data_IF_593774768166
#
_entry.id   IF_593774768166
#
_cell.length_a   1.000
_cell.length_b   1.000
_cell.length_c   1.000
_cell.angle_alpha   90.00
_cell.angle_beta   90.00
_cell.angle_gamma   90.00
#
_symmetry.space_group_name_H-M   'P 1'
#
loop_
_entity.id
_entity.type
_entity.pdbx_description
1 polymer ?
#
# COMPACT_ATOMS: atom_id res chain seq x y z
N UNK A 1 8.79 -14.33 -4.43
CA UNK A 1 8.46 -14.24 -3.34
C UNK A 1 6.99 -14.96 -2.85
N UNK A 2 6.17 -14.71 -3.08
CA UNK A 2 4.75 -15.24 -3.14
C UNK A 2 4.34 -15.49 -4.56
N UNK A 3 3.65 -16.20 -5.09
CA UNK A 3 2.98 -16.58 -6.26
C UNK A 3 1.62 -17.33 -6.34
N UNK A 4 0.71 -17.01 -6.76
CA UNK A 4 -0.63 -17.49 -7.24
C UNK A 4 -1.25 -17.87 -8.46
N UNK A 5 -1.76 -18.79 -8.66
CA UNK A 5 -2.44 -18.92 -9.96
C UNK A 5 -3.77 -19.40 -10.07
N UNK A 6 -4.78 -18.90 -10.35
CA UNK A 6 -5.81 -18.66 -10.53
C UNK A 6 -6.14 -18.98 -8.80
N UNK A 7 -5.93 -18.47 -7.93
CA UNK A 7 -6.39 -18.63 -6.36
C UNK A 7 -7.88 -18.48 -6.50
N UNK A 8 -8.69 -18.84 -6.05
CA UNK A 8 -10.27 -18.63 -5.82
C UNK A 8 -10.53 -19.08 -4.75
N UNK A 9 -11.35 -18.55 -4.51
CA UNK A 9 -12.54 -18.50 -2.76
C UNK A 9 -14.07 -18.36 -2.81
N UNK A 10 -14.72 -19.13 -2.29
CA UNK A 10 -15.84 -19.30 -2.70
C UNK A 10 -16.71 -19.42 -1.15
N UNK A 11 -17.21 -18.66 -0.68
CA UNK A 11 -17.81 -19.39 0.44
C UNK A 11 -19.30 -19.77 0.32
N UNK A 12 -19.82 -20.49 1.53
CA UNK A 12 -20.94 -21.32 1.34
C UNK A 12 -22.27 -20.43 1.04
N UNK A 13 -22.98 -20.59 0.24
CA UNK A 13 -23.93 -19.32 -0.30
C UNK A 13 -23.34 -18.62 -1.64
N UNK A 14 -22.56 -19.04 -1.89
CA UNK A 14 -22.09 -18.76 -3.46
C UNK A 14 -21.24 -17.92 -3.33
N UNK A 15 -21.21 -16.89 -2.63
CA UNK A 15 -20.35 -15.83 -2.54
C UNK A 15 -19.01 -15.90 -3.00
N UNK A 16 -18.26 -15.34 -3.71
CA UNK A 16 -16.88 -15.13 -4.22
C UNK A 16 -16.31 -14.44 -3.89
N UNK A 17 -15.71 -14.33 -3.46
CA UNK A 17 -14.88 -13.46 -2.03
C UNK A 17 -13.09 -13.34 -2.76
N UNK A 18 -12.78 -13.87 -3.50
CA UNK A 18 -11.36 -14.20 -4.92
C UNK A 18 -11.79 -15.01 -5.86
N UNK A 19 -11.31 -14.32 -6.91
CA UNK A 19 -12.21 -15.11 -8.21
C UNK A 19 -10.91 -15.13 -8.90
N UNK A 20 -9.81 -15.80 -9.17
CA UNK A 20 -8.63 -16.49 -10.20
C UNK A 20 -7.71 -15.37 -10.16
N UNK A 21 -7.11 -15.14 -8.66
CA UNK A 21 -6.06 -14.41 -8.74
C UNK A 21 -4.67 -15.01 -9.06
N UNK A 22 -3.98 -14.24 -9.94
CA UNK A 22 -2.80 -14.60 -10.77
C UNK A 22 -1.53 -13.38 -10.12
N UNK A 23 -1.29 -13.60 -8.84
CA UNK A 23 -0.06 -12.63 -8.08
C UNK A 23 0.85 -13.01 -8.61
N UNK A 24 2.15 -12.14 -8.24
CA UNK A 24 3.40 -12.13 -8.26
C UNK A 24 4.61 -11.50 -7.45
N UNK A 25 4.68 -11.78 -6.07
CA UNK A 25 5.58 -10.32 -5.45
C UNK A 25 6.80 -11.08 -5.64
N UNK A 26 7.95 -10.06 -6.14
CA UNK A 26 9.47 -10.21 -6.41
C UNK A 26 9.79 -9.77 -4.92
N UNK A 27 10.98 -10.91 -4.55
CA UNK A 27 12.03 -10.61 -3.39
C UNK A 27 12.53 -9.44 -3.03
N UNK A 28 12.75 -8.90 -1.76
CA UNK A 28 13.42 -8.07 -1.36
C UNK A 28 12.41 -6.67 -2.10
N UNK A 29 10.92 -6.69 -2.37
CA UNK A 29 10.14 -5.85 -2.69
C UNK A 29 9.36 -5.23 -1.56
N UNK A 30 8.78 -3.78 -1.71
CA UNK A 30 7.76 -3.82 -0.29
C UNK A 30 6.74 -3.56 -1.60
N UNK A 31 5.78 -4.62 -1.20
CA UNK A 31 4.24 -5.09 -2.19
C UNK A 31 3.38 -4.66 -1.34
N UNK A 32 2.18 -3.67 -1.97
CA UNK A 32 1.57 -3.04 -1.94
C UNK A 32 0.02 -4.13 -2.28
N UNK A 33 -0.49 -4.42 -1.62
CA UNK A 33 -1.76 -5.13 -1.71
C UNK A 33 -3.35 -4.43 -1.69
N UNK A 34 -3.67 -3.48 -2.83
CA UNK A 34 -4.30 -2.45 -3.02
C UNK A 34 -5.55 -2.73 -3.31
N UNK A 35 -6.61 -2.20 -2.43
CA UNK A 35 -8.24 -2.71 -3.23
C UNK A 35 -9.47 -2.04 -1.88
N UNK A 36 -10.61 -1.17 -2.11
CA UNK A 36 -11.66 -0.86 -1.29
C UNK A 36 -12.06 -2.43 -0.47
N UNK A 37 -12.22 -2.06 1.06
CA UNK A 37 -12.58 -2.59 1.89
C UNK A 37 -14.06 -3.66 1.28
N UNK A 38 -13.51 -5.15 1.76
CA UNK A 38 -14.73 -6.47 0.96
C UNK A 38 -14.14 -6.70 -0.08
N UNK A 39 -13.07 -6.60 -0.82
CA UNK A 39 -12.73 -6.55 -1.89
C UNK A 39 -11.72 -8.30 -2.33
N UNK A 40 -12.11 -8.54 -0.98
CA UNK A 40 -10.83 -9.92 -1.03
C UNK A 40 -9.81 -9.96 -0.55
N UNK A 41 -8.93 -8.67 -0.21
CA UNK A 41 -7.71 -9.06 0.44
C UNK A 41 -6.85 -9.56 1.94
N UNK A 42 -8.01 -9.76 2.62
CA UNK A 42 -7.46 -10.51 3.82
C UNK A 42 -8.20 -12.03 3.54
N UNK A 43 -8.73 -12.20 3.03
CA UNK A 43 -9.03 -13.46 2.41
C UNK A 43 -8.14 -14.24 1.31
N UNK A 44 -7.61 -13.48 0.87
CA UNK A 44 -5.89 -13.54 -0.05
C UNK A 44 -4.89 -13.75 0.95
N UNK A 45 -5.06 -13.03 1.55
CA UNK A 45 -4.08 -12.93 2.78
C UNK A 45 -4.09 -14.22 3.28
N UNK A 46 -5.31 -14.71 4.50
CA UNK A 46 -5.55 -16.35 4.93
C UNK A 46 -5.56 -17.67 4.01
N UNK A 47 -5.46 -17.56 3.23
CA UNK A 47 -5.01 -18.21 1.73
C UNK A 47 -3.50 -18.21 1.83
N UNK A 48 -2.66 -17.51 1.80
CA UNK A 48 -1.25 -17.45 1.48
C UNK A 48 -0.77 -17.79 2.86
N UNK A 49 -1.48 -17.75 4.26
CA UNK A 49 -1.07 -18.28 5.36
C UNK A 49 -1.33 -19.81 5.91
N UNK A 50 -2.08 -19.99 4.77
CA UNK A 50 -2.85 -21.47 5.02
C UNK A 50 -3.96 -21.44 6.54
N UNK A 51 -4.41 -20.08 6.70
CA UNK A 51 -5.28 -20.16 7.85
C UNK A 51 -7.17 -21.01 7.51
N UNK A 52 -7.14 -20.47 5.79
CA UNK A 52 -7.99 -21.13 5.35
C UNK A 52 -7.58 -21.43 3.74
N UNK A 53 -8.47 -22.46 3.52
CA UNK A 53 -8.23 -23.29 2.28
C UNK A 53 -8.95 -22.73 0.67
N UNK A 54 -8.17 -22.74 0.22
CA UNK A 54 -8.11 -22.20 -1.76
C UNK A 54 -9.65 -23.03 -1.84
N UNK A 55 -10.74 -22.67 -2.79
CA UNK A 55 -11.54 -23.20 -3.43
C UNK A 55 -11.51 -24.18 -4.69
N UNK A 56 -9.92 -23.46 -5.14
CA UNK A 56 -9.31 -23.65 -6.46
C UNK A 56 -8.47 -23.14 -6.90
N UNK A 57 -7.05 -23.25 -7.46
CA UNK A 57 -6.13 -22.61 -7.96
C UNK A 57 -4.89 -23.07 -6.82
N UNK A 58 -3.73 -22.09 -6.86
CA UNK A 58 -2.64 -22.38 -6.10
C UNK A 58 -1.60 -21.54 -5.01
N UNK A 59 -1.21 -21.39 -4.14
CA UNK A 59 -0.40 -20.57 -3.50
C UNK A 59 1.43 -21.35 -3.58
N UNK A 60 2.36 -20.61 -3.93
CA UNK A 60 3.42 -20.59 -3.03
C UNK A 60 3.88 -19.36 -2.37
N UNK A 61 4.87 -19.95 -1.16
CA UNK A 61 5.58 -18.25 -0.52
C UNK A 61 6.84 -18.72 -0.42
N UNK A 62 7.74 -18.29 -0.25
CA UNK A 62 8.83 -18.53 0.21
C UNK A 62 9.22 -19.50 -1.49
N UNK A 63 8.57 -19.82 -2.46
CA UNK A 63 8.92 -20.87 -3.55
C UNK A 63 8.08 -22.12 -3.06
N UNK A 64 7.78 -22.33 -1.93
CA UNK A 64 6.68 -23.78 -1.78
C UNK A 64 5.04 -23.77 -1.30
N UNK A 65 5.06 -24.78 -1.82
CA UNK A 65 3.29 -24.78 -2.03
C UNK A 65 2.52 -24.66 -0.80
N UNK A 66 1.82 -23.94 -0.78
CA UNK A 66 0.80 -23.34 0.38
C UNK A 66 -0.40 -24.02 0.25
N UNK A 67 -0.98 -24.92 1.81
CA UNK A 67 -0.69 -25.01 2.61
C UNK A 67 -0.17 -26.03 3.13
N UNK A 68 0.24 -27.05 2.34
CA UNK A 68 1.08 -28.25 2.53
C UNK A 68 2.54 -28.00 3.06
N UNK A 69 3.01 -26.75 2.65
CA UNK A 69 4.18 -26.52 2.54
C UNK A 69 4.32 -25.57 4.31
N UNK A 70 3.21 -25.19 5.22
CA UNK A 70 3.27 -24.44 6.24
C UNK A 70 4.11 -24.68 7.49
N UNK A 71 4.10 -25.61 7.81
CA UNK A 71 5.61 -26.42 8.89
C UNK A 71 7.11 -25.71 8.43
N UNK A 72 7.26 -25.67 6.96
CA UNK A 72 8.56 -25.45 6.48
C UNK A 72 8.32 -23.59 6.58
N UNK A 73 7.18 -23.23 5.71
CA UNK A 73 7.59 -21.50 5.59
C UNK A 73 6.73 -21.08 6.99
N UNK A 74 6.20 -21.25 7.35
CA UNK A 74 5.84 -19.86 8.64
C UNK A 74 6.36 -19.60 8.85
N UNK A 75 7.48 -20.74 9.68
CA UNK A 75 8.61 -19.68 10.75
C UNK A 75 9.79 -18.76 10.21
N UNK A 76 9.58 -18.70 9.05
CA UNK A 76 10.44 -17.60 8.04
C UNK A 76 9.59 -16.34 7.74
N UNK A 77 8.30 -16.18 7.96
CA UNK A 77 7.36 -15.45 7.93
C UNK A 77 7.13 -14.62 9.09
N UNK A 78 7.53 -13.45 9.02
CA UNK A 78 6.11 -12.31 10.01
C UNK A 78 5.00 -12.11 9.71
N UNK A 79 3.60 -12.39 10.42
CA UNK A 79 2.56 -12.11 9.80
C UNK A 79 1.88 -11.22 11.43
N UNK A 80 1.23 -9.46 10.90
CA UNK A 80 0.15 -8.99 11.89
C UNK A 80 -1.74 -9.51 10.31
N UNK A 81 -2.35 -9.98 10.82
CA UNK A 81 -3.42 -10.18 9.96
C UNK A 81 -4.40 -9.98 11.12
N UNK A 82 -5.27 -9.06 10.96
CA UNK A 82 -7.03 -8.41 11.55
C UNK A 82 -6.13 -8.28 12.71
N UNK A 83 -5.24 -7.47 12.96
CA UNK A 83 -5.25 -6.81 14.18
C UNK A 83 -4.26 -7.73 15.38
N UNK A 84 -3.50 -7.20 16.21
CA UNK A 84 -2.76 -7.64 16.76
C UNK A 84 -3.73 -8.78 18.27
N UNK A 85 -3.00 -10.32 18.11
CA UNK A 85 -4.13 -11.04 19.28
C UNK A 85 -3.24 -10.87 20.51
N UNK A 86 -3.69 -9.98 21.26
CA UNK A 86 -3.06 -9.52 22.56
C UNK A 86 -3.59 -9.44 23.89
N UNK A 87 -2.96 -10.52 24.37
CA UNK A 87 -3.56 -10.76 25.77
C UNK A 87 -3.42 -9.55 26.93
N UNK A 88 -4.61 -9.11 26.95
CA UNK A 88 -4.73 -7.51 27.08
C UNK A 88 -4.66 -7.74 28.99
N UNK A 89 -4.60 -8.39 29.57
CA UNK A 89 -4.15 -8.97 31.14
C UNK A 89 -2.26 -8.85 30.78
N UNK A 90 -1.60 -9.36 30.66
CA UNK A 90 -0.37 -9.26 30.26
C UNK A 90 0.47 -8.04 29.56
N UNK A 91 1.52 -7.96 30.46
CA UNK A 91 2.35 -6.75 30.05
C UNK A 91 2.69 -6.67 28.32
N UNK A 92 2.92 -5.69 27.80
CA UNK A 92 3.73 -5.83 26.69
C UNK A 92 4.61 -6.33 26.41
N UNK A 93 5.48 -6.64 26.92
CA UNK A 93 6.75 -7.37 27.67
C UNK A 93 6.68 -8.86 27.65
N UNK A 94 5.31 -8.89 28.50
CA UNK A 94 4.95 -10.55 28.61
C UNK A 94 4.13 -11.46 27.05
N UNK A 95 3.72 -10.27 26.87
CA UNK A 95 2.88 -11.01 25.55
C UNK A 95 3.64 -11.20 24.38
N UNK A 96 5.22 -10.44 24.19
CA UNK A 96 6.42 -10.33 23.14
C UNK A 96 7.03 -12.05 23.97
N UNK A 97 7.09 -12.14 25.37
CA UNK A 97 7.60 -12.99 25.56
C UNK A 97 6.92 -14.60 25.09
N UNK A 98 5.69 -14.67 25.75
CA UNK A 98 4.87 -15.77 24.83
C UNK A 98 4.88 -15.78 23.81
N UNK A 99 4.57 -14.99 22.99
CA UNK A 99 4.66 -15.42 21.36
C UNK A 99 6.03 -16.02 21.02
N UNK A 100 7.40 -15.30 21.52
CA UNK A 100 8.82 -16.23 21.18
C UNK A 100 8.42 -17.54 21.93
N UNK A 101 7.85 -17.58 22.86
CA UNK A 101 7.81 -19.32 23.05
C UNK A 101 7.21 -20.21 22.84
N UNK A 102 6.52 -19.31 21.31
CA UNK A 102 5.56 -20.39 21.00
C UNK A 102 6.35 -20.56 19.63
N UNK A 103 7.09 -19.97 19.28
CA UNK A 103 7.83 -19.90 18.05
C UNK A 103 9.13 -21.15 18.20
N UNK A 104 8.94 -22.83 17.40
CA UNK A 104 9.72 -22.99 17.12
C UNK A 104 11.05 -23.12 16.72
N UNK A 105 11.55 -22.20 16.54
CA UNK A 105 12.81 -21.79 16.05
C UNK A 105 13.40 -20.75 16.84
N UNK A 106 13.11 -19.97 18.14
CA UNK A 106 13.48 -19.11 18.76
C UNK A 106 14.22 -20.09 20.20
N UNK A 107 15.43 -19.02 20.30
CA UNK A 107 16.74 -19.56 21.00
C UNK A 107 16.07 -19.19 22.55
N UNK A 108 15.78 -20.29 23.84
CA UNK A 108 15.16 -19.21 24.85
C UNK A 108 16.58 -18.56 25.72
N UNK A 109 17.52 -18.95 25.32
CA UNK A 109 18.65 -18.13 26.18
C UNK A 109 18.45 -16.94 25.72
N UNK A 110 18.28 -16.31 24.48
CA UNK A 110 18.11 -15.01 23.65
C UNK A 110 16.87 -14.36 23.80
N UNK A 111 16.06 -14.69 24.15
CA UNK A 111 14.37 -14.41 24.46
C UNK A 111 14.22 -12.88 24.71
N UNK A 112 15.08 -12.58 25.95
CA UNK A 112 15.35 -11.37 26.36
C UNK A 112 15.39 -10.22 25.80
N UNK A 113 16.87 -10.31 25.04
CA UNK A 113 17.46 -9.52 23.89
C UNK A 113 16.23 -9.61 22.87
N UNK A 114 16.05 -10.11 22.37
CA UNK A 114 14.40 -10.11 20.58
C UNK A 114 13.70 -9.68 21.49
N UNK A 115 13.07 -9.64 22.71
CA UNK A 115 12.01 -8.39 23.28
C UNK A 115 12.83 -7.41 23.45
N UNK A 116 13.59 -7.04 24.23
CA UNK A 116 14.19 -6.03 24.56
C UNK A 116 14.16 -5.28 23.20
N UNK A 117 14.74 -5.98 21.86
CA UNK A 117 14.90 -5.64 20.58
C UNK A 117 13.80 -4.86 19.92
N UNK A 118 12.81 -5.94 19.70
CA UNK A 118 11.50 -6.22 19.51
C UNK A 118 10.76 -4.39 19.98
N UNK A 119 10.62 -4.69 20.92
CA UNK A 119 10.73 -3.33 21.84
C UNK A 119 10.86 -1.93 21.68
N UNK A 120 11.83 -1.81 20.95
CA UNK A 120 13.15 -0.96 21.00
C UNK A 120 12.57 -0.02 19.60
N UNK A 121 12.85 -1.30 18.79
CA UNK A 121 11.82 -0.89 17.41
C UNK A 121 10.98 -0.43 16.72
N UNK A 122 9.92 -0.71 17.88
CA UNK A 122 8.57 -0.28 17.47
C UNK A 122 8.27 0.97 18.69
N UNK A 123 9.08 1.36 19.34
CA UNK A 123 9.14 3.04 20.13
C UNK A 123 8.59 2.52 21.32
N UNK A 124 8.15 1.08 21.44
CA UNK A 124 7.53 0.40 22.80
C UNK A 124 8.03 -0.10 24.27
N UNK A 125 9.88 0.63 24.63
CA UNK A 125 10.37 0.21 25.53
C UNK A 125 10.15 0.68 26.62
N UNK A 126 9.66 2.00 26.64
CA UNK A 126 8.91 2.75 27.86
C UNK A 126 7.73 2.63 28.50
N UNK A 127 6.81 1.46 27.64
CA UNK A 127 6.02 1.10 27.53
C UNK A 127 5.83 -0.06 28.06
N UNK A 128 6.95 -1.19 28.12
CA UNK A 128 6.82 -2.76 27.81
C UNK A 128 6.13 -3.33 29.45
N UNK A 129 6.20 -2.40 30.46
CA UNK A 129 5.91 -3.21 31.52
C UNK A 129 3.96 -3.00 31.84
N UNK A 130 3.55 -1.66 31.49
CA UNK A 130 2.19 -1.50 31.24
C UNK A 130 1.51 -2.94 30.19
N UNK A 131 -0.03 -2.85 30.77
CA UNK A 131 -0.71 -4.50 30.51
C UNK A 131 -1.47 -3.42 29.09
N UNK A 132 -1.47 -4.95 28.35
CA UNK A 132 -1.53 -4.33 26.87
C UNK A 132 -3.36 -4.12 26.94
N UNK A 133 -4.07 -4.29 27.50
CA UNK A 133 -5.40 -3.48 27.78
C UNK A 133 -5.15 -1.87 28.22
N UNK A 134 -4.55 -1.70 28.37
CA UNK A 134 -4.33 0.11 28.58
C UNK A 134 -3.38 0.52 27.93
N UNK A 135 -2.97 -0.02 26.48
CA UNK A 135 -2.67 0.17 25.34
C UNK A 135 -3.53 1.11 24.14
N UNK A 136 -3.23 2.22 23.89
CA UNK A 136 -3.97 2.78 22.63
C UNK A 136 -4.06 1.41 21.62
N UNK A 137 -4.90 2.23 20.24
CA UNK A 137 -4.87 1.22 19.18
C UNK A 137 -3.19 1.35 18.72
N UNK A 138 -3.43 2.32 18.35
CA UNK A 138 -1.43 2.19 17.45
C UNK A 138 -0.78 1.65 18.58
N UNK A 139 -0.81 1.71 20.01
CA UNK A 139 0.53 0.92 20.57
C UNK A 139 0.46 -0.79 20.79
N UNK A 140 -0.91 -1.29 20.81
CA UNK A 140 -1.47 -2.33 20.52
C UNK A 140 -0.99 -2.64 19.20
N UNK A 141 -1.09 -1.70 17.92
CA UNK A 141 -0.21 -2.43 16.35
C UNK A 141 0.65 -2.48 16.30
N UNK A 142 1.56 -1.53 17.13
CA UNK A 142 2.94 -1.62 17.23
C UNK A 142 3.55 -3.13 18.08
N UNK A 143 2.84 -3.31 18.93
CA UNK A 143 3.35 -4.44 19.51
C UNK A 143 2.83 -5.73 19.06
N UNK A 144 1.64 -6.01 17.87
CA UNK A 144 1.73 -6.96 17.16
C UNK A 144 2.61 -6.91 16.10
N UNK A 145 3.11 -5.87 15.83
CA UNK A 145 4.72 -5.73 14.46
C UNK A 145 5.73 -6.22 15.43
N UNK A 146 5.93 -5.74 16.56
CA UNK A 146 7.06 -6.11 17.55
C UNK A 146 6.90 -7.44 17.59
N UNK A 147 5.86 -8.40 17.59
CA UNK A 147 5.69 -9.90 17.86
C UNK A 147 6.09 -10.67 16.35
N UNK A 148 5.42 -9.92 15.12
CA UNK A 148 6.30 -10.49 13.84
C UNK A 148 7.36 -10.50 13.89
N UNK A 149 8.09 -9.46 14.26
CA UNK A 149 9.57 -9.24 14.24
C UNK A 149 10.35 -9.50 15.37
N UNK A 150 10.25 -10.68 16.41
CA UNK A 150 10.94 -11.29 17.13
C UNK A 150 11.97 -12.18 16.42
N UNK A 151 11.81 -12.56 15.35
CA UNK A 151 12.84 -13.32 14.73
C UNK A 151 13.15 -12.65 13.50
N UNK A 152 14.50 -12.82 12.60
CA UNK A 152 14.57 -13.07 11.50
C UNK A 152 13.68 -13.21 10.27
N UNK A 153 13.10 -12.91 9.64
CA UNK A 153 12.31 -12.95 8.74
C UNK A 153 12.71 -12.90 7.69
N UNK A 154 12.12 -14.04 6.41
CA UNK A 154 12.65 -13.34 4.85
C UNK A 154 11.08 -12.95 4.44
N UNK A 155 10.17 -13.20 5.23
CA UNK A 155 8.85 -12.25 4.44
C UNK A 155 8.08 -11.63 5.57
N UNK A 156 7.56 -10.61 5.76
CA UNK A 156 6.70 -9.69 6.32
C UNK A 156 5.32 -9.52 5.50
N UNK A 157 4.35 -10.25 6.15
CA UNK A 157 2.52 -10.26 5.66
C UNK A 157 2.00 -9.42 6.70
N UNK A 158 1.70 -7.77 6.37
CA UNK A 158 0.84 -6.68 6.83
C UNK A 158 -0.54 -6.94 6.17
N UNK A 159 -1.63 -7.29 6.94
CA UNK A 159 -2.86 -6.83 6.93
C UNK A 159 -3.51 -5.29 7.42
N UNK A 160 -3.86 -4.39 6.58
CA UNK A 160 -3.93 -2.82 7.32
C UNK A 160 -3.48 -2.34 8.55
N UNK A 161 -2.20 -2.17 8.30
CA UNK A 161 -0.98 -1.89 9.92
C UNK A 161 -1.08 -0.74 10.12
N UNK A 162 -1.92 0.04 9.37
CA UNK A 162 -1.60 1.35 9.86
C UNK A 162 -3.30 1.95 9.98
N UNK A 163 -4.05 1.07 9.67
CA UNK A 163 -5.56 1.29 9.59
C UNK A 163 -5.89 1.84 11.82
N UNK A 164 -6.83 2.54 11.78
CA UNK A 164 -6.55 3.72 12.87
C UNK A 164 -5.82 3.92 14.10
N UNK A 165 -4.22 4.30 13.20
CA UNK A 165 -3.50 4.84 13.06
C UNK A 165 -3.73 6.58 13.86
N UNK A 166 -3.07 7.54 13.95
CA UNK A 166 -2.64 8.70 14.31
C UNK A 166 -2.13 9.11 12.93
N UNK A 167 -1.95 10.19 11.99
CA UNK A 167 -0.78 10.48 11.04
C UNK A 167 0.82 10.26 11.75
N UNK A 168 0.82 10.13 13.38
CA UNK A 168 2.06 10.20 13.84
C UNK A 168 2.76 8.42 13.40
N UNK A 169 1.62 7.91 13.94
CA UNK A 169 1.81 6.50 14.26
C UNK A 169 1.96 6.03 12.82
N UNK A 170 1.23 6.38 11.62
CA UNK A 170 1.51 6.07 10.38
C UNK A 170 2.55 6.62 9.65
N UNK A 171 3.43 7.30 9.79
CA UNK A 171 4.74 7.72 9.71
C UNK A 171 5.71 6.47 10.03
N UNK A 172 5.85 6.80 11.42
CA UNK A 172 5.89 5.27 12.52
C UNK A 172 6.42 4.06 11.49
N UNK A 173 5.13 3.33 11.55
CA UNK A 173 5.00 2.49 10.58
C UNK A 173 5.74 2.22 9.18
N UNK A 174 5.25 3.68 8.93
CA UNK A 174 5.94 3.68 6.77
C UNK A 174 7.44 3.44 6.85
N UNK A 175 8.50 4.47 7.95
CA UNK A 175 9.46 4.35 8.32
C UNK A 175 10.07 3.20 8.61
N UNK A 176 9.21 1.88 9.82
CA UNK A 176 9.92 0.78 10.08
C UNK A 176 9.81 -0.41 8.64
N UNK A 177 9.20 -0.09 7.72
CA UNK A 177 8.88 -0.79 6.60
C UNK A 177 9.89 -0.67 5.84
N UNK A 178 10.27 0.59 5.48
CA UNK A 178 11.42 0.79 4.67
C UNK A 178 12.74 0.38 5.67
N UNK A 179 13.12 0.69 6.20
CA UNK A 179 13.95 -0.04 7.02
C UNK A 179 13.99 -1.42 6.76
N UNK A 180 13.01 -2.11 7.44
CA UNK A 180 12.63 -3.27 7.12
C UNK A 180 13.15 -4.04 5.72
N UNK A 181 12.78 -3.19 4.51
CA UNK A 181 13.17 -3.80 3.25
C UNK A 181 14.79 -3.25 3.07
N UNK A 182 15.19 -2.48 3.18
CA UNK A 182 16.80 -2.03 3.44
C UNK A 182 17.38 -2.84 4.17
N UNK A 183 17.22 -3.72 4.94
CA UNK A 183 17.34 -5.04 5.42
C UNK A 183 17.39 -6.44 4.59
N UNK A 184 16.59 -5.78 3.79
CA UNK A 184 16.33 -6.95 2.59
C UNK A 184 15.30 -7.89 2.84
N UNK A 185 14.45 -7.53 4.32
CA UNK A 185 12.70 -8.41 4.04
C UNK A 185 12.25 -7.56 3.15
N UNK A 186 11.22 -8.86 2.74
CA UNK A 186 10.06 -8.98 1.65
C UNK A 186 9.49 -8.50 2.29
N UNK A 187 8.08 -7.03 1.85
CA UNK A 187 7.39 -6.84 2.92
C UNK A 187 6.01 -6.66 1.84
N UNK A 188 5.33 -7.64 2.38
CA UNK A 188 3.58 -7.72 1.58
C UNK A 188 2.94 -7.00 2.58
N UNK A 189 1.87 -6.06 2.31
CA UNK A 189 1.33 -4.99 2.76
C UNK A 189 -0.09 -4.97 2.33
N UNK A 190 -1.05 -5.34 2.89
CA UNK A 190 -2.73 -4.35 2.11
C UNK A 190 -2.66 -3.01 3.03
N UNK A 191 -3.53 -2.18 1.85
CA UNK A 191 -3.89 -0.70 2.46
C UNK A 191 -5.53 -0.64 1.10
N UNK A 192 -6.29 -0.42 2.01
CA UNK A 192 -7.18 1.19 1.30
C UNK A 192 -6.83 2.24 1.19
N UNK A 193 -6.01 2.81 1.37
CA UNK A 193 -5.12 4.45 1.29
C UNK A 193 -4.19 3.97 0.25
N UNK A 194 -4.37 4.65 -0.48
CA UNK A 194 -3.18 5.19 -2.35
C UNK A 194 -2.16 5.20 -1.69
N UNK A 195 -2.34 6.50 -1.24
CA UNK A 195 -1.27 7.49 -0.54
C UNK A 195 -0.36 6.48 0.01
N UNK A 196 -0.98 5.67 0.88
CA UNK A 196 0.34 4.72 2.03
C UNK A 196 1.26 3.98 0.78
N UNK A 197 0.35 3.04 -0.39
CA UNK A 197 1.05 2.58 -1.16
C UNK A 197 2.20 3.15 -2.08
N UNK A 198 1.91 4.66 -2.39
CA UNK A 198 3.01 5.32 -3.11
C UNK A 198 3.85 5.47 -2.54
N UNK A 199 3.68 5.96 -1.05
CA UNK A 199 4.69 6.48 -0.19
C UNK A 199 5.89 5.48 0.42
N UNK A 200 5.42 4.37 -0.13
CA UNK A 200 6.24 3.48 0.58
C UNK A 200 6.72 1.58 0.26
N UNK A 201 5.68 1.63 -0.97
CA UNK A 201 5.54 0.67 -1.84
C UNK A 201 6.88 0.54 -2.87
N UNK A 202 7.34 -0.42 -3.39
CA UNK A 202 8.33 -0.24 -5.14
C UNK A 202 7.18 -1.12 -6.12
N UNK A 203 6.76 -1.93 -5.50
CA UNK A 203 5.26 -2.53 -6.52
C UNK A 203 3.94 -2.96 -5.49
N UNK A 204 3.11 -2.29 -6.54
CA UNK A 204 1.89 -2.83 -6.35
C UNK A 204 1.06 -4.06 -7.27
N UNK A 205 -0.51 -4.69 -6.60
CA UNK A 205 -1.19 -4.92 -7.25
C UNK A 205 -2.67 -4.06 -6.85
N UNK A 206 -3.25 -3.84 -7.51
CA UNK A 206 -4.95 -3.03 -7.99
C UNK A 206 -6.22 -4.67 -8.02
N UNK A 207 -6.88 -4.34 -6.48
CA UNK A 207 -7.81 -5.65 -6.17
C UNK A 207 -8.95 -4.53 -6.55
N UNK A 208 -10.18 -5.39 -6.70
CA UNK A 208 -11.53 -5.08 -7.11
C UNK A 208 -12.02 -6.16 -7.46
N UNK A 209 -13.71 -6.45 -6.51
CA UNK A 209 -14.87 -7.37 -6.79
C UNK A 209 -14.28 -8.66 -6.69
N UNK A 210 -13.07 -9.24 -5.89
CA UNK A 210 -12.32 -10.45 -5.81
C UNK A 210 -11.26 -10.81 -6.88
N UNK A 211 -11.06 -9.97 -8.04
CA UNK A 211 -10.24 -9.69 -9.21
C UNK A 211 -9.18 -9.24 -8.61
N UNK A 212 -8.32 -9.41 -9.39
CA UNK A 212 -6.75 -8.86 -10.12
C UNK A 212 -7.02 -7.59 -11.01
N UNK A 213 -7.14 -6.61 -10.79
CA UNK A 213 -7.14 -5.86 -11.96
C UNK A 213 -6.14 -5.19 -12.48
N UNK A 214 -4.36 -4.66 -11.77
CA UNK A 214 -3.25 -4.61 -12.33
C UNK A 214 -2.30 -5.01 -11.43
N UNK A 215 -1.10 -5.46 -11.78
CA UNK A 215 0.46 -5.53 -11.02
C UNK A 215 1.26 -4.79 -11.80
N UNK A 216 2.46 -4.55 -10.91
CA UNK A 216 3.63 -3.81 -11.67
C UNK A 216 4.66 -3.18 -10.72
N UNK A 217 5.42 -2.50 -10.79
CA UNK A 217 6.36 -1.62 -9.83
C UNK A 217 5.07 -0.30 -9.86
N UNK A 218 5.17 0.57 -8.71
CA UNK A 218 4.16 2.05 -8.18
C UNK A 218 4.88 2.85 -9.54
N UNK A 219 5.50 2.74 -10.09
CA UNK A 219 6.00 4.09 -11.19
C UNK A 219 5.28 3.43 -12.28
N UNK A 220 5.49 2.36 -12.85
CA UNK A 220 4.79 1.81 -13.93
C UNK A 220 3.48 1.90 -13.87
N UNK A 221 2.85 1.40 -12.82
CA UNK A 221 1.33 1.84 -12.58
C UNK A 221 0.85 2.99 -13.09
N UNK A 222 1.37 4.27 -12.08
CA UNK A 222 1.25 5.23 -12.20
C UNK A 222 1.45 6.02 -13.74
N UNK A 223 2.46 5.72 -14.57
CA UNK A 223 3.07 5.40 -15.87
C UNK A 223 1.76 5.80 -16.91
N UNK A 224 0.92 4.41 -16.45
CA UNK A 224 -0.13 3.36 -17.24
C UNK A 224 -1.32 4.40 -17.57
N UNK A 225 -1.25 4.94 -16.55
CA UNK A 225 -2.75 6.25 -16.39
C UNK A 225 -2.03 7.39 -17.17
N UNK A 226 -0.83 7.48 -17.01
CA UNK A 226 -0.15 9.39 -18.37
C UNK A 226 -0.32 8.68 -19.61
N UNK A 227 0.17 7.36 -19.80
CA UNK A 227 0.04 6.87 -21.27
C UNK A 227 -1.32 6.67 -21.75
N UNK A 228 -2.53 6.41 -21.18
CA UNK A 228 -3.91 6.60 -21.64
C UNK A 228 -4.53 7.94 -21.07
N UNK A 229 -4.32 8.77 -20.48
CA UNK A 229 -4.45 10.19 -20.97
C UNK A 229 -2.86 10.66 -21.14
N UNK A 230 -3.04 10.57 -22.54
CA UNK A 230 -1.81 10.80 -23.24
C UNK A 230 -0.71 12.22 -22.69
N UNK A 231 -1.66 12.92 -22.28
CA UNK A 231 -1.38 14.59 -21.38
C UNK A 231 -1.60 14.28 -20.05
N UNK A 232 -0.78 15.13 -19.57
CA UNK A 232 -0.37 15.14 -17.75
C UNK A 232 -1.48 16.57 -17.82
N UNK A 233 -2.29 16.52 -16.52
CA UNK A 233 -3.08 17.83 -16.20
C UNK A 233 -2.36 18.60 -15.42
N UNK A 234 -2.04 19.76 -16.66
CA UNK A 234 -1.61 21.17 -15.41
C UNK A 234 -2.45 22.02 -14.84
N UNK A 235 -1.86 22.25 -13.69
CA UNK A 235 -1.76 23.14 -13.18
C UNK A 235 -1.65 24.42 -12.80
N UNK A 236 -1.88 25.85 -12.73
CA UNK A 236 -1.92 27.34 -12.37
C UNK A 236 -2.24 27.30 -11.31
N UNK A 237 -1.73 28.08 -10.95
CA UNK A 237 -2.31 28.90 -9.62
C UNK A 237 -1.67 30.51 -9.51
N UNK A 238 -3.10 31.33 -9.76
CA UNK A 238 -3.19 32.25 -9.94
C UNK A 238 -3.96 33.43 -10.04
N UNK A 239 -3.82 34.33 -9.15
CA UNK A 239 -5.51 35.53 -9.30
C UNK A 239 -6.03 36.10 -10.41
N UNK A 240 -5.19 35.54 -11.74
CA UNK A 240 -5.88 35.92 -13.18
C UNK A 240 -6.81 34.82 -13.88
N UNK A 241 -7.47 33.55 -13.26
CA UNK A 241 -7.75 32.48 -14.20
C UNK A 241 -8.53 32.66 -15.18
N UNK A 242 -9.24 33.53 -15.69
CA UNK A 242 -9.46 33.46 -16.51
C UNK A 242 -8.63 34.04 -18.01
N UNK A 243 -7.74 34.46 -17.57
CA UNK A 243 -6.32 34.88 -18.39
C UNK A 243 -5.42 34.17 -18.66
N UNK A 244 -4.90 33.38 -17.81
CA UNK A 244 -4.43 31.88 -17.84
C UNK A 244 -5.20 30.97 -18.83
N UNK A 245 -6.41 31.03 -18.53
CA UNK A 245 -7.04 29.21 -19.17
C UNK A 245 -7.20 30.26 -20.60
N UNK A 246 -7.49 31.40 -21.11
CA UNK A 246 -7.15 31.95 -22.62
C UNK A 246 -5.83 31.64 -23.22
N UNK A 247 -5.04 31.91 -22.64
CA UNK A 247 -3.55 31.38 -22.62
C UNK A 247 -2.91 30.33 -23.05
N UNK A 248 -3.69 29.34 -21.94
CA UNK A 248 -3.48 28.27 -22.13
C UNK A 248 -4.25 27.08 -23.04
N UNK A 249 -5.70 27.76 -23.53
CA UNK A 249 -6.30 27.41 -24.32
C UNK A 249 -5.42 28.03 -25.97
N UNK A 250 -4.99 28.90 -26.24
CA UNK A 250 -4.35 29.05 -27.40
C UNK A 250 -2.90 28.52 -27.57
N UNK A 251 -2.56 27.72 -26.24
CA UNK A 251 -1.73 27.04 -26.86
C UNK A 251 -1.86 25.30 -26.75
N UNK A 252 -3.05 24.69 -26.66
CA UNK A 252 -4.00 23.95 -26.89
C UNK A 252 -4.00 22.89 -25.75
N UNK A 253 -3.78 23.19 -24.82
CA UNK A 253 -4.25 22.89 -23.18
C UNK A 253 -6.28 22.89 -23.11
N UNK A 254 -6.66 21.75 -23.22
CA UNK A 254 -7.84 21.38 -23.28
C UNK A 254 -8.47 21.03 -22.47
N UNK A 255 -9.85 20.22 -21.60
CA UNK A 255 -10.65 20.60 -20.22
C UNK A 255 -10.11 21.74 -19.91
N UNK A 256 -10.24 23.02 -19.59
CA UNK A 256 -9.77 23.47 -19.00
C UNK A 256 -11.13 24.05 -17.83
N UNK A 257 -10.61 23.70 -16.55
CA UNK A 257 -11.30 23.80 -15.21
C UNK A 257 -10.89 25.14 -15.15
N UNK A 258 -11.60 26.78 -14.33
CA UNK A 258 -11.48 27.36 -13.45
C UNK A 258 -11.95 27.66 -12.01
N UNK A 259 -11.37 27.69 -10.99
CA UNK A 259 -11.89 27.52 -9.43
C UNK A 259 -11.38 29.67 -9.56
N UNK A 260 -11.32 29.98 -8.23
CA UNK A 260 -11.30 31.56 -8.06
C UNK A 260 -9.71 31.83 -8.07
N UNK A 261 -8.95 30.76 -7.62
CA UNK A 261 -7.34 31.17 -7.45
C UNK A 261 -6.73 29.48 -8.73
N UNK A 262 -7.41 28.86 -9.00
CA UNK A 262 -6.90 28.01 -10.00
C UNK A 262 -7.44 28.09 -11.35
N UNK A 263 -6.09 27.38 -12.35
CA UNK A 263 -6.74 26.87 -13.96
C UNK A 263 -6.14 25.20 -13.85
N UNK A 264 -6.91 24.14 -14.09
CA UNK A 264 -6.51 23.34 -14.81
C UNK A 264 -6.98 22.34 -15.58
N UNK A 265 -5.81 21.53 -16.96
CA UNK A 265 -6.27 21.33 -17.86
C UNK A 265 -5.83 20.17 -18.54
N UNK A 266 -5.67 19.79 -19.40
CA UNK A 266 -4.85 18.48 -20.18
C UNK A 266 -4.23 18.70 -21.20
N UNK A 267 -2.97 18.93 -21.02
CA UNK A 267 -1.81 18.91 -22.19
C UNK A 267 -2.26 17.95 -23.60
N UNK A 268 -1.86 18.53 -24.50
CA UNK A 268 -2.22 17.73 -25.96
C UNK A 268 -1.09 16.67 -25.73
N UNK A 269 -1.79 15.42 -25.69
CA UNK A 269 -1.09 14.42 -26.12
C UNK A 269 -0.06 14.15 -27.29
N UNK A 270 0.46 13.09 -27.27
CA UNK A 270 1.46 12.70 -28.49
C UNK A 270 0.44 11.76 -29.40
N UNK A 271 -0.55 11.28 -28.88
CA UNK A 271 -1.75 10.76 -30.01
C UNK A 271 -2.13 11.68 -30.97
N UNK A 272 -1.93 13.10 -31.40
CA UNK A 272 -2.30 13.83 -32.10
C UNK A 272 -1.23 13.97 -33.22
N UNK A 273 0.39 13.47 -33.16
CA UNK A 273 1.74 13.22 -33.56
C UNK A 273 2.58 14.62 -33.26
N UNK A 274 1.88 15.73 -32.87
CA UNK A 274 2.74 16.88 -32.18
C UNK A 274 3.27 16.36 -30.67
N UNK A 275 4.81 16.52 -30.04
CA UNK A 275 5.61 16.66 -29.71
C UNK A 275 4.61 17.24 -27.99
N UNK A 276 4.38 17.02 -27.01
CA UNK A 276 3.75 17.97 -25.70
C UNK A 276 4.48 19.51 -25.58
N UNK A 277 3.51 20.41 -25.66
CA UNK A 277 4.24 21.55 -25.50
C UNK A 277 5.11 21.44 -23.81
N UNK A 278 6.07 22.15 -24.24
CA UNK A 278 7.10 22.33 -22.95
C UNK A 278 6.87 23.26 -22.35
N UNK A 279 6.54 22.66 -20.69
CA UNK A 279 6.40 23.12 -19.86
C UNK A 279 6.89 24.81 -19.60
N UNK A 280 8.09 25.08 -20.18
CA UNK A 280 8.73 26.55 -19.69
C UNK A 280 8.05 27.05 -20.78
N UNK A 281 7.82 26.80 -21.74
CA UNK A 281 7.34 27.60 -22.96
C UNK A 281 5.89 28.07 -22.46
N UNK A 282 5.37 27.01 -21.92
CA UNK A 282 4.05 27.24 -21.80
C UNK A 282 4.03 28.22 -20.31
N UNK A 283 4.83 28.41 -19.43
CA UNK A 283 4.89 29.23 -18.13
C UNK A 283 5.27 30.44 -18.64
N UNK A 284 6.60 30.96 -19.70
CA UNK A 284 6.94 31.93 -20.14
C UNK A 284 5.72 32.70 -20.86
N UNK A 285 5.09 31.89 -21.94
CA UNK A 285 3.85 32.70 -22.46
C UNK A 285 2.32 33.11 -21.48
N UNK A 286 2.73 32.70 -20.45
CA UNK A 286 1.61 32.67 -19.47
C UNK A 286 2.14 34.67 -18.57
N UNK A 287 3.30 34.49 -18.53
CA UNK A 287 3.84 35.25 -17.91
C UNK A 287 3.88 36.70 -18.79
N UNK A 288 4.65 36.22 -20.12
CA UNK A 288 4.44 37.13 -21.11
C UNK A 288 2.91 37.98 -21.19
N UNK A 289 1.89 37.12 -21.70
CA UNK A 289 0.17 37.79 -21.17
C UNK A 289 0.17 38.95 -20.19
N UNK A 290 1.12 38.46 -19.05
CA UNK A 290 1.06 39.49 -17.86
C UNK A 290 -0.17 39.17 -16.73
N UNK A 291 0.10 37.19 -16.83
CA UNK A 291 -0.65 36.35 -16.04
C UNK A 291 0.19 36.20 -14.70
N UNK A 292 -0.01 36.72 -13.35
CA UNK A 292 0.49 36.32 -12.04
C UNK A 292 0.63 35.35 -11.78
N UNK A 293 1.20 34.09 -11.99
CA UNK A 293 1.99 32.85 -12.26
C UNK A 293 2.30 32.92 -10.67
N UNK A 294 1.44 32.20 -9.40
CA UNK A 294 1.94 31.83 -8.21
C UNK A 294 2.86 30.34 -8.09
N UNK A 295 1.81 29.60 -8.72
CA UNK A 295 2.46 27.97 -9.05
C UNK A 295 2.06 27.56 -10.22
N UNK A 296 3.19 26.59 -10.85
CA UNK A 296 2.53 25.96 -11.93
C UNK A 296 3.26 24.68 -12.18
N UNK A 297 2.98 23.52 -12.34
CA UNK A 297 3.23 22.32 -12.55
C UNK A 297 2.15 21.35 -13.07
N UNK A 298 2.78 20.52 -13.48
CA UNK A 298 1.75 19.38 -13.70
C UNK A 298 1.75 18.24 -12.63
N UNK A 299 0.32 17.62 -12.15
CA UNK A 299 -0.53 16.69 -11.42
C UNK A 299 -0.39 15.22 -11.98
N UNK A 300 0.84 14.53 -11.21
CA UNK A 300 0.99 13.54 -11.99
C UNK A 300 -0.14 12.80 -11.49
N UNK A 301 -0.92 11.36 -12.47
CA UNK A 301 -1.64 10.62 -11.66
C UNK A 301 -1.36 9.75 -10.75
N UNK A 302 -2.30 9.60 -10.05
CA UNK A 302 -2.35 9.38 -8.59
C UNK A 302 -2.76 7.72 -9.00
N UNK A 303 -2.32 6.78 -8.32
CA UNK A 303 -3.08 5.67 -8.38
C UNK A 303 -4.49 5.61 -7.94
N UNK A 304 -4.82 6.51 -7.45
CA UNK A 304 -6.51 6.71 -7.07
C UNK A 304 -6.85 6.82 -8.88
N UNK A 305 -6.47 8.17 -9.51
CA UNK A 305 -6.63 7.79 -10.89
C UNK A 305 -6.63 6.73 -11.94
N UNK A 306 -5.56 5.99 -11.62
CA UNK A 306 -5.69 4.29 -11.91
C UNK A 306 -7.13 3.53 -11.39
N UNK A 307 -7.45 3.71 -10.21
CA UNK A 307 -8.41 2.63 -10.00
C UNK A 307 -9.70 3.26 -10.24
N UNK A 308 -9.97 4.77 -10.35
CA UNK A 308 -10.97 5.00 -10.77
C UNK A 308 -11.24 4.84 -12.31
N UNK A 309 -10.19 4.85 -13.21
CA UNK A 309 -10.34 4.96 -14.46
C UNK A 309 -10.20 3.47 -14.97
N UNK A 310 -9.93 2.41 -14.03
CA UNK A 310 -9.48 1.11 -14.10
C UNK A 310 -11.28 0.20 -13.58
N UNK A 311 -11.80 0.57 -12.90
CA UNK A 311 -12.89 0.07 -11.98
C UNK A 311 -14.31 1.02 -12.19
N UNK A 312 -14.48 2.41 -12.76
CA UNK A 312 -14.89 3.06 -13.09
C UNK A 312 -15.94 3.59 -11.29
N UNK A 313 -15.27 3.41 -10.41
CA UNK A 313 -15.94 3.71 -9.20
C UNK A 313 -14.70 4.10 -8.52
N UNK A 314 -14.72 4.89 -7.39
CA UNK A 314 -13.74 5.77 -6.61
C UNK A 314 -13.83 4.74 -4.86
N UNK A 315 -13.12 4.84 -4.54
CA UNK A 315 -12.23 4.15 -3.44
C UNK A 315 -13.40 4.10 -2.05
N UNK A 316 -14.16 5.00 -2.19
CA UNK A 316 -15.14 5.29 -1.00
C UNK A 316 -16.72 4.85 -1.29
N UNK A 317 -16.69 4.00 -2.01
CA UNK A 317 -17.98 3.29 -3.23
C UNK A 317 -18.12 1.36 -1.77
N UNK A 318 -18.30 2.04 -0.59
CA UNK A 318 -18.69 0.82 0.34
C UNK A 318 -20.36 0.64 0.27
N UNK A 319 -21.16 0.24 -0.23
CA UNK A 319 -22.33 0.14 -0.56
C UNK A 319 -22.88 -1.22 0.41
#
# INVERSE_FOLDING_TARGET
MIETRGLTKAYRGGQLAVDGLDLVVPRGSVFGFLGPNGCGKTTTIRMLMGLIDATAGSARVLGSPMPAAGRRVLPKVGALIEGPALYGFLSGRDNLRRFDAADPAADPRTRERRVDQALQRVGLAAAAGKKARAYSLGMKQRLGLAAALLQPRELLVLDEPTNGLDPQGMREIRALVRELAADGTTVFLSSHLLDEIEQVCTHAAVMARGRLITQGTVADLSATVLDTRASGRLTVTTPDPADAARVLKEHGVTELQLTDDRVTGDLPGAADGQPPPDLADLNAALVHAGVRVRAFGTERASLEDVFVQLTGEGFDVAG
#
